data_IF_917625251846
#
_entry.id   IF_917625251846
#
_cell.length_a   1.000
_cell.length_b   1.000
_cell.length_c   1.000
_cell.angle_alpha   90.00
_cell.angle_beta   90.00
_cell.angle_gamma   90.00
#
_symmetry.space_group_name_H-M   'P 1'
#
loop_
_entity.id
_entity.type
_entity.pdbx_description
1 polymer ?
#
# COMPACT_ATOMS: atom_id res chain seq x y z
N UNK A 1 17.00 -1.13 -7.40
CA UNK A 1 16.86 -1.64 -5.48
C UNK A 1 17.12 -2.94 -5.75
N UNK A 2 17.10 -3.77 -5.09
CA UNK A 2 17.02 -5.46 -5.02
C UNK A 2 16.37 -5.63 -4.43
N UNK A 3 15.43 -6.85 -4.70
CA UNK A 3 14.38 -7.81 -4.52
C UNK A 3 15.20 -8.86 -2.84
N UNK A 4 14.85 -8.14 -1.68
CA UNK A 4 14.88 -8.87 -1.07
C UNK A 4 14.10 -10.59 -0.64
N UNK A 5 14.83 -11.38 -0.29
CA UNK A 5 14.29 -13.04 -0.33
C UNK A 5 13.52 -13.41 1.01
N UNK A 6 14.05 -12.61 1.91
CA UNK A 6 13.47 -13.26 3.49
C UNK A 6 13.40 -11.67 4.33
N UNK A 7 13.84 -11.59 5.76
CA UNK A 7 13.66 -10.91 6.75
C UNK A 7 14.62 -11.48 7.66
N UNK A 8 15.19 -10.63 8.83
CA UNK A 8 15.76 -10.73 9.94
C UNK A 8 15.64 -9.91 10.83
N UNK A 9 14.87 -10.27 12.22
CA UNK A 9 14.90 -9.65 13.10
C UNK A 9 15.29 -10.11 14.37
N UNK A 10 16.54 -9.15 15.14
CA UNK A 10 16.99 -9.09 16.31
C UNK A 10 16.39 -8.20 17.06
N UNK A 11 16.77 -9.00 18.47
CA UNK A 11 16.36 -8.22 19.59
C UNK A 11 17.68 -8.36 20.86
N UNK A 12 17.70 -6.88 21.17
CA UNK A 12 18.53 -7.50 22.28
C UNK A 12 19.51 -6.35 22.50
N UNK A 13 20.19 -5.95 23.53
CA UNK A 13 20.80 -4.69 24.03
C UNK A 13 21.90 -4.41 23.24
N UNK A 14 22.02 -3.37 22.17
CA UNK A 14 23.24 -2.74 21.29
C UNK A 14 23.74 -1.88 21.85
N UNK A 15 25.20 -1.52 22.39
CA UNK A 15 25.52 -0.33 22.54
C UNK A 15 26.02 0.71 21.60
N UNK A 16 26.12 0.02 20.21
CA UNK A 16 26.43 0.65 18.98
C UNK A 16 26.09 0.05 17.74
N UNK A 17 26.68 0.57 16.90
CA UNK A 17 25.64 0.19 15.57
C UNK A 17 26.59 -0.99 14.88
N UNK A 18 27.78 -0.86 15.25
CA UNK A 18 28.42 -2.02 14.81
C UNK A 18 28.17 -3.34 15.92
N UNK A 19 28.06 -3.13 16.90
CA UNK A 19 27.20 -4.58 17.68
C UNK A 19 25.88 -4.89 16.81
N UNK A 20 24.66 -3.94 16.25
CA UNK A 20 23.81 -4.47 15.34
C UNK A 20 24.20 -5.05 14.67
N UNK A 21 25.43 -4.25 13.28
CA UNK A 21 25.70 -5.01 12.12
C UNK A 21 26.20 -6.33 12.32
N UNK A 22 26.76 -6.58 13.51
CA UNK A 22 27.15 -8.34 14.11
C UNK A 22 25.83 -8.90 14.22
N UNK A 23 25.64 -8.49 14.65
CA UNK A 23 24.10 -9.45 15.19
C UNK A 23 23.49 -9.35 13.95
N UNK A 24 22.96 -8.90 13.24
CA UNK A 24 22.65 -8.65 12.06
C UNK A 24 22.97 -9.49 11.11
N UNK A 25 24.66 -9.48 10.80
CA UNK A 25 25.20 -10.29 9.87
C UNK A 25 25.10 -11.79 10.58
N UNK A 26 25.61 -12.12 11.75
CA UNK A 26 25.16 -13.64 12.26
C UNK A 26 23.58 -14.08 11.91
N UNK A 27 22.90 -13.03 12.24
CA UNK A 27 21.60 -14.00 11.54
C UNK A 27 21.10 -14.13 10.06
N UNK A 28 21.59 -13.27 9.41
CA UNK A 28 21.49 -13.02 8.23
C UNK A 28 21.90 -14.18 7.37
N UNK A 29 23.44 -14.66 8.15
CA UNK A 29 24.47 -15.88 7.72
C UNK A 29 23.84 -16.70 7.79
N UNK A 30 23.19 -17.26 9.04
CA UNK A 30 22.57 -18.31 9.58
C UNK A 30 21.00 -18.72 8.58
N UNK A 31 20.51 -17.35 7.76
CA UNK A 31 20.04 -17.53 6.72
C UNK A 31 19.95 -17.93 5.28
N UNK A 32 21.59 -17.79 5.01
CA UNK A 32 22.02 -18.62 3.84
C UNK A 32 21.60 -16.78 3.02
N UNK A 33 22.16 -15.23 3.87
CA UNK A 33 22.50 -14.05 2.95
C UNK A 33 23.52 -13.97 2.62
N UNK A 34 23.59 -12.84 1.82
CA UNK A 34 24.62 -12.50 1.14
C UNK A 34 24.99 -11.19 1.19
N UNK A 35 23.68 -10.39 1.28
CA UNK A 35 23.86 -8.86 1.87
C UNK A 35 22.51 -8.55 2.64
N UNK A 36 23.00 -7.58 3.67
CA UNK A 36 21.45 -7.11 4.43
C UNK A 36 20.85 -5.74 4.04
N UNK A 37 20.14 -4.68 4.74
CA UNK A 37 19.77 -3.81 4.34
C UNK A 37 18.65 -3.56 5.94
N UNK A 38 19.07 -3.09 6.88
CA UNK A 38 18.33 -2.61 7.94
C UNK A 38 17.32 -1.71 7.73
N UNK A 39 15.99 -1.90 8.00
CA UNK A 39 15.18 -0.99 7.40
C UNK A 39 14.00 -0.85 8.88
N UNK A 40 14.39 -1.39 9.73
CA UNK A 40 14.12 -0.61 11.22
C UNK A 40 14.79 -1.10 12.42
N UNK A 41 14.67 -0.25 13.32
CA UNK A 41 15.33 -0.46 14.28
C UNK A 41 14.79 0.49 15.31
N UNK A 42 13.75 -0.28 16.54
CA UNK A 42 13.25 0.96 17.22
C UNK A 42 13.40 0.07 19.00
N UNK A 43 13.56 0.82 19.78
CA UNK A 43 13.72 0.52 21.06
C UNK A 43 12.21 0.06 21.76
N UNK A 44 12.47 -1.36 22.05
CA UNK A 44 11.78 -2.51 22.59
C UNK A 44 11.01 -1.90 24.02
N UNK A 45 12.01 -1.41 24.71
CA UNK A 45 11.80 -1.28 25.86
C UNK A 45 12.36 0.58 26.32
N UNK A 46 11.73 1.13 27.37
CA UNK A 46 12.43 1.82 28.18
C UNK A 46 13.73 1.73 28.81
N UNK A 47 14.34 0.07 28.34
CA UNK A 47 15.92 -0.07 29.08
C UNK A 47 16.75 0.07 28.06
N UNK A 48 16.77 0.55 26.78
CA UNK A 48 18.10 0.53 25.69
C UNK A 48 17.81 -1.22 25.01
N UNK A 49 16.64 -2.14 25.23
CA UNK A 49 16.65 -3.00 24.21
C UNK A 49 15.97 -2.49 22.87
N UNK A 50 16.98 -2.67 21.81
CA UNK A 50 16.65 -2.72 20.51
C UNK A 50 15.92 -3.95 19.86
N UNK A 51 14.35 -3.63 18.97
CA UNK A 51 14.65 -4.66 17.83
C UNK A 51 15.06 -4.20 16.93
N UNK A 52 15.52 -4.78 16.18
CA UNK A 52 16.61 -4.77 14.52
C UNK A 52 15.82 -5.34 13.44
N UNK A 53 15.49 -5.55 12.55
CA UNK A 53 14.53 -5.87 11.45
C UNK A 53 15.25 -5.61 10.33
N UNK A 54 16.12 -6.01 9.56
CA UNK A 54 16.85 -6.67 8.37
C UNK A 54 16.21 -6.93 7.12
N UNK A 55 15.75 -6.63 5.77
CA UNK A 55 16.08 -7.02 4.53
C UNK A 55 17.79 -7.94 4.41
N UNK A 56 16.96 -9.17 3.70
CA UNK A 56 18.62 -10.17 3.49
C UNK A 56 18.13 -10.35 2.34
N UNK A 57 19.49 -10.54 1.78
CA UNK A 57 19.30 -10.74 -0.22
C UNK A 57 19.92 -11.46 -0.68
N UNK A 58 19.87 -12.86 -1.50
CA UNK A 58 20.82 -13.89 -2.01
C UNK A 58 21.85 -12.99 -2.86
N UNK A 59 23.01 -13.74 -3.15
CA UNK A 59 23.71 -12.95 -4.25
C UNK A 59 23.07 -13.24 -5.50
N UNK A 60 22.16 -13.75 -5.70
CA UNK A 60 21.83 -13.61 -7.11
C UNK A 60 20.48 -12.79 -7.20
N UNK A 61 19.94 -11.72 -5.98
CA UNK A 61 19.22 -11.41 -6.11
C UNK A 61 18.68 -10.76 -6.55
N UNK A 62 17.77 -10.77 -7.13
CA UNK A 62 16.77 -9.58 -8.50
C UNK A 62 16.91 -8.62 -8.47
N UNK A 63 17.23 -7.43 -9.24
CA UNK A 63 16.57 -6.42 -9.28
C UNK A 63 14.86 -6.27 -8.40
N UNK A 64 14.26 -5.58 -7.77
CA UNK A 64 13.24 -5.47 -7.13
C UNK A 64 12.60 -4.94 -8.57
N UNK A 65 11.27 -5.50 -8.64
CA UNK A 65 10.28 -4.74 -9.89
C UNK A 65 9.83 -3.58 -8.65
N UNK A 66 9.40 -2.68 -8.33
CA UNK A 66 8.85 -1.92 -7.81
C UNK A 66 7.64 -1.45 -9.15
N UNK A 67 6.07 -1.29 -8.46
CA UNK A 67 5.16 -1.09 -9.18
C UNK A 67 4.94 0.34 -8.77
N UNK A 68 4.50 0.92 -10.13
CA UNK A 68 3.76 2.62 -9.48
C UNK A 68 3.06 2.73 -8.78
N UNK A 69 3.08 3.32 -8.03
CA UNK A 69 1.70 3.90 -7.16
C UNK A 69 0.11 4.00 -8.32
N UNK A 70 0.66 4.27 -9.58
CA UNK A 70 -0.28 4.68 -10.53
C UNK A 70 -0.40 3.64 -11.50
N UNK A 71 -0.74 1.66 -10.82
CA UNK A 71 -0.77 0.69 -11.44
C UNK A 71 -2.15 0.05 -11.35
N UNK A 72 -2.96 0.47 -12.58
CA UNK A 72 -4.27 -0.30 -12.77
C UNK A 72 -4.28 -1.13 -11.74
N UNK A 73 -5.53 -1.09 -11.16
CA UNK A 73 -5.64 -2.71 -10.04
C UNK A 73 -5.87 -3.86 -10.84
N UNK A 74 -5.23 -5.03 -10.62
CA UNK A 74 -5.18 -6.16 -11.53
C UNK A 74 -6.78 -6.49 -11.56
N UNK A 75 -7.74 -6.59 -10.37
CA UNK A 75 -8.93 -6.70 -10.01
C UNK A 75 -9.97 -6.22 -10.48
N UNK A 76 -9.86 -4.67 -11.33
CA UNK A 76 -10.78 -4.21 -11.91
C UNK A 76 -10.56 -4.47 -13.27
N UNK A 77 -12.22 -3.63 -13.62
CA UNK A 77 -12.19 -4.40 -15.04
C UNK A 77 -11.13 -4.13 -16.21
N UNK A 78 -11.04 -2.43 -16.13
CA UNK A 78 -9.98 -2.17 -16.85
C UNK A 78 -8.41 -2.60 -16.73
N UNK A 79 -8.28 -3.24 -15.29
CA UNK A 79 -6.86 -3.97 -14.79
C UNK A 79 -7.34 -5.53 -16.31
N UNK A 80 -7.98 -6.26 -15.86
CA UNK A 80 -8.00 -7.40 -17.21
C UNK A 80 -8.31 -7.10 -18.49
N UNK A 81 -9.20 -5.85 -18.67
CA UNK A 81 -9.32 -5.70 -20.22
C UNK A 81 -7.60 -5.37 -20.46
N UNK A 82 -6.79 -4.67 -20.16
CA UNK A 82 -5.16 -3.63 -20.32
C UNK A 82 -4.40 -5.38 -20.37
N UNK A 83 -4.93 -6.15 -19.15
CA UNK A 83 -4.10 -7.86 -19.62
C UNK A 83 -4.58 -8.40 -20.90
N UNK A 84 -5.63 -8.33 -20.98
CA UNK A 84 -6.03 -9.35 -22.33
C UNK A 84 -5.76 -8.37 -23.77
N UNK A 85 -5.53 -7.07 -23.40
CA UNK A 85 -4.48 -6.06 -25.01
C UNK A 85 -3.12 -6.71 -24.62
N UNK A 86 -2.56 -6.68 -23.65
CA UNK A 86 -0.80 -7.11 -23.95
C UNK A 86 -0.28 -5.61 -23.81
N UNK A 87 1.43 -6.29 -23.92
CA UNK A 87 2.15 -4.95 -24.68
C UNK A 87 2.40 -4.35 -23.47
N UNK A 88 2.57 -2.71 -23.45
CA UNK A 88 2.75 -1.53 -23.26
C UNK A 88 0.97 -1.55 -21.93
N UNK A 89 -0.20 -2.01 -22.20
CA UNK A 89 -0.84 -1.51 -21.22
C UNK A 89 -1.11 -2.50 -20.20
N UNK A 90 -0.82 -3.83 -20.62
CA UNK A 90 -0.83 -4.49 -19.39
C UNK A 90 0.43 -4.93 -18.04
N UNK A 91 1.68 -3.74 -18.56
CA UNK A 91 2.64 -3.31 -18.24
C UNK A 91 2.29 -1.80 -16.98
N UNK A 92 1.04 -1.49 -17.25
CA UNK A 92 0.22 -0.06 -16.41
C UNK A 92 -0.24 -1.11 -15.48
N UNK A 93 -0.53 -2.59 -15.46
CA UNK A 93 -1.84 -2.97 -14.42
C UNK A 93 -0.81 -3.66 -13.49
N UNK A 94 -1.30 -3.38 -11.67
CA UNK A 94 -0.96 -3.83 -11.11
C UNK A 94 -0.75 -5.15 -10.78
N UNK A 95 0.49 -5.73 -10.46
CA UNK A 95 1.13 -7.21 -10.30
C UNK A 95 1.07 -7.73 -8.97
N UNK A 96 -0.22 -8.62 -8.84
CA UNK A 96 -0.34 -8.68 -7.12
C UNK A 96 1.06 -9.97 -6.99
N UNK A 97 1.48 -9.05 -5.68
CA UNK A 97 2.09 -9.69 -4.91
C UNK A 97 3.21 -9.14 -5.05
N UNK A 98 3.42 -8.11 -5.97
CA UNK A 98 4.98 -7.08 -6.11
C UNK A 98 4.80 -5.91 -5.20
N UNK A 99 5.77 -5.55 -4.78
CA UNK A 99 5.77 -4.10 -3.73
C UNK A 99 5.43 -3.02 -4.70
N UNK A 100 4.77 -1.98 -4.20
CA UNK A 100 4.41 -0.84 -4.51
C UNK A 100 5.89 0.03 -4.32
N UNK A 101 6.61 1.18 -5.12
CA UNK A 101 7.63 1.87 -4.93
C UNK A 101 7.64 2.41 -3.20
N UNK A 102 5.90 2.21 -2.72
CA UNK A 102 5.57 2.74 -1.40
C UNK A 102 5.81 1.63 -0.39
N UNK A 103 6.34 0.52 -0.79
CA UNK A 103 5.91 -0.62 0.35
C UNK A 103 7.00 -1.96 -0.50
N UNK A 104 7.16 -2.60 0.33
CA UNK A 104 8.23 -3.90 0.13
C UNK A 104 7.27 -4.90 -0.31
N UNK A 105 7.30 -5.76 -1.35
CA UNK A 105 6.85 -7.26 -1.93
C UNK A 105 6.34 -7.83 -0.93
N UNK A 106 4.88 -8.42 -0.73
CA UNK A 106 4.55 -9.24 -0.30
C UNK A 106 5.12 -10.89 -0.03
N UNK A 107 5.94 -10.97 -0.64
CA UNK A 107 6.28 -12.39 -0.78
C UNK A 107 8.07 -12.71 0.45
N UNK A 108 8.00 -11.51 1.04
CA UNK A 108 8.76 -11.15 1.93
C UNK A 108 8.47 -11.55 3.60
N UNK A 109 8.08 -12.82 4.02
CA UNK A 109 7.44 -12.60 5.16
C UNK A 109 6.21 -11.61 5.79
N UNK A 110 4.93 -11.57 6.07
CA UNK A 110 4.10 -10.99 6.57
C UNK A 110 5.11 -10.17 7.53
N UNK A 111 5.62 -8.82 7.86
CA UNK A 111 5.89 -8.25 8.86
C UNK A 111 4.75 -6.70 8.91
N UNK A 112 3.63 -6.70 8.15
CA UNK A 112 2.72 -5.59 7.91
C UNK A 112 1.60 -5.45 9.01
N UNK A 113 1.86 -6.51 9.93
CA UNK A 113 0.59 -6.85 11.20
C UNK A 113 0.44 -5.92 12.21
N UNK A 114 2.04 -4.74 12.48
CA UNK A 114 1.76 -4.04 13.34
C UNK A 114 2.36 -2.33 12.94
N UNK A 115 2.15 -1.76 11.76
CA UNK A 115 1.95 -0.57 10.86
C UNK A 115 0.70 -0.88 9.74
N UNK A 116 -0.26 -0.10 10.16
CA UNK A 116 -1.27 0.60 9.17
C UNK A 116 -0.33 1.43 8.32
N UNK A 117 1.10 1.51 7.87
CA UNK A 117 1.16 2.47 6.75
C UNK A 117 0.81 1.91 5.60
N UNK A 118 -0.62 2.12 4.97
CA UNK A 118 -0.21 3.47 4.40
C UNK A 118 0.25 3.85 3.33
N UNK A 119 1.47 2.63 2.21
CA UNK A 119 2.00 2.88 1.36
C UNK A 119 0.68 2.30 0.15
N UNK A 120 -0.49 2.35 0.05
CA UNK A 120 -1.11 1.78 -0.73
C UNK A 120 -2.36 3.09 -0.43
N UNK A 121 -3.36 2.49 -1.59
CA UNK A 121 -4.38 2.76 -1.87
C UNK A 121 -5.39 3.21 -0.89
N UNK A 122 -6.20 4.23 -0.70
CA UNK A 122 -6.82 4.31 1.00
C UNK A 122 -8.26 3.67 0.85
N UNK A 123 -7.87 2.09 1.52
CA UNK A 123 -9.00 1.50 1.77
C UNK A 123 -9.92 1.82 3.15
N UNK A 124 -11.05 2.03 2.53
CA UNK A 124 -12.56 2.04 3.50
C UNK A 124 -13.12 0.70 3.71
N UNK A 125 -13.36 -0.07 4.99
CA UNK A 125 -13.97 -1.30 5.20
C UNK A 125 -15.53 -0.94 5.70
N UNK A 126 -16.23 -1.22 5.17
CA UNK A 126 -17.59 -0.60 5.92
C UNK A 126 -17.88 -1.82 6.84
N UNK A 127 -19.39 -1.49 7.71
CA UNK A 127 -19.48 -2.63 8.71
C UNK A 127 -19.58 -3.82 7.98
N UNK A 128 -20.40 -4.09 7.09
CA UNK A 128 -20.40 -5.34 6.29
C UNK A 128 -19.62 -6.07 5.73
N UNK A 129 -18.44 -5.50 5.61
CA UNK A 129 -16.89 -5.67 5.25
C UNK A 129 -16.56 -5.92 3.89
N UNK A 130 -17.50 -5.53 3.20
CA UNK A 130 -17.08 -4.53 2.09
C UNK A 130 -15.90 -3.71 2.42
N UNK A 131 -14.87 -3.85 1.19
CA UNK A 131 -13.67 -2.81 1.11
C UNK A 131 -14.07 -2.27 0.30
N UNK A 132 -13.74 -0.96 -0.38
CA UNK A 132 -13.95 0.02 -1.39
C UNK A 132 -12.61 0.97 -1.17
N UNK A 133 -12.17 1.19 -1.97
CA UNK A 133 -10.74 1.64 -2.39
C UNK A 133 -10.76 3.22 -2.81
N UNK A 134 -10.06 4.25 -2.53
CA UNK A 134 -9.59 5.17 -3.18
C UNK A 134 -8.41 5.29 -3.92
N UNK A 135 -8.73 5.48 -5.86
CA UNK A 135 -7.89 5.98 -6.35
C UNK A 135 -7.28 7.42 -6.16
N UNK A 136 -6.04 7.06 -6.93
CA UNK A 136 -5.92 8.82 -7.16
C UNK A 136 -5.73 8.95 -9.24
N UNK A 137 -5.76 10.18 -9.25
CA UNK A 137 -5.95 10.91 -10.28
C UNK A 137 -5.35 9.89 -11.54
N UNK A 138 -4.16 9.71 -11.78
CA UNK A 138 -3.44 9.04 -12.61
C UNK A 138 -4.10 7.55 -12.93
N UNK A 139 -4.54 6.84 -11.75
CA UNK A 139 -5.29 5.40 -12.01
C UNK A 139 -6.51 5.67 -13.14
N UNK A 140 -7.25 6.60 -11.65
CA UNK A 140 -8.33 6.83 -12.47
C UNK A 140 -8.75 7.51 -13.64
N UNK A 141 -7.88 8.43 -14.64
CA UNK A 141 -7.80 8.86 -15.78
C UNK A 141 -7.51 7.43 -16.71
N UNK A 142 -6.93 6.50 -16.09
CA UNK A 142 -6.97 5.23 -16.89
C UNK A 142 -7.74 3.90 -16.69
N UNK A 143 -8.89 4.52 -16.05
CA UNK A 143 -10.23 3.74 -15.52
C UNK A 143 -11.39 4.12 -16.25
N UNK A 144 -12.32 3.28 -16.89
CA UNK A 144 -14.04 4.11 -17.13
C UNK A 144 -14.74 3.81 -16.13
N UNK A 145 -15.23 5.22 -15.40
CA UNK A 145 -16.09 5.19 -14.61
C UNK A 145 -17.28 4.30 -15.13
N UNK A 146 -18.20 3.42 -14.32
CA UNK A 146 -19.45 2.98 -14.82
C UNK A 146 -20.46 3.84 -14.21
N UNK A 147 -20.29 4.69 -12.98
CA UNK A 147 -21.61 5.71 -12.34
C UNK A 147 -20.48 6.46 -11.98
N UNK A 148 -21.06 7.70 -11.26
CA UNK A 148 -20.75 8.51 -10.49
C UNK A 148 -21.83 8.94 -9.28
N UNK A 149 -21.57 9.51 -7.69
CA UNK A 149 -22.36 10.10 -6.99
C UNK A 149 -21.63 10.96 -6.49
N UNK A 150 -22.52 12.01 -6.37
CA UNK A 150 -22.56 13.39 -5.83
C UNK A 150 -23.98 13.93 -4.52
N UNK A 151 -23.54 14.10 -3.91
CA UNK A 151 -24.01 14.39 -2.29
C UNK A 151 -23.66 15.62 -1.31
N UNK A 152 -24.32 16.39 -0.59
CA UNK A 152 -24.01 17.38 0.09
C UNK A 152 -24.11 17.03 1.19
N UNK A 153 -23.38 17.53 2.56
CA UNK A 153 -23.51 17.33 4.12
C UNK A 153 -22.36 18.01 4.59
N UNK A 154 -22.24 17.76 5.87
CA UNK A 154 -21.54 18.57 7.28
C UNK A 154 -20.80 17.62 7.73
N UNK A 155 -19.14 17.47 7.45
CA UNK A 155 -18.39 16.46 7.61
C UNK A 155 -17.31 16.97 7.89
N UNK A 156 -16.84 16.34 9.45
CA UNK A 156 -15.56 17.24 10.30
C UNK A 156 -14.08 16.67 9.34
N UNK A 157 -13.95 16.00 8.91
CA UNK A 157 -12.99 15.57 8.48
C UNK A 157 -13.13 14.82 6.91
N UNK A 158 -11.54 14.42 6.66
CA UNK A 158 -11.38 13.60 5.32
C UNK A 158 -11.95 12.24 4.88
N UNK A 159 -11.74 11.70 6.64
CA UNK A 159 -12.20 10.53 6.68
C UNK A 159 -13.62 9.75 6.44
N UNK A 160 -14.43 11.20 7.26
CA UNK A 160 -15.65 10.85 7.18
C UNK A 160 -16.14 10.72 5.39
N UNK A 161 -15.75 11.94 4.71
CA UNK A 161 -16.19 12.58 3.68
C UNK A 161 -15.64 11.09 2.89
N UNK A 162 -14.49 10.51 3.19
CA UNK A 162 -14.26 8.99 2.68
C UNK A 162 -14.99 7.94 2.91
N UNK A 163 -15.38 7.91 3.88
CA UNK A 163 -16.59 6.79 4.50
C UNK A 163 -17.84 7.13 3.44
N UNK A 164 -18.16 8.06 3.89
CA UNK A 164 -19.60 8.63 3.05
C UNK A 164 -19.61 8.41 1.57
N UNK A 165 -18.58 8.20 0.58
CA UNK A 165 -18.33 8.13 -0.51
C UNK A 165 -18.36 6.29 -0.77
N UNK A 166 -17.33 6.22 -0.08
CA UNK A 166 -17.12 4.45 -0.26
C UNK A 166 -18.83 3.58 0.15
N UNK A 167 -19.70 4.23 0.91
CA UNK A 167 -20.91 3.75 1.13
C UNK A 167 -21.68 3.89 0.51
N UNK A 168 -21.90 5.15 -0.39
CA UNK A 168 -22.73 4.88 -1.52
C UNK A 168 -22.13 4.38 -2.79
N UNK A 169 -20.89 4.51 -3.05
CA UNK A 169 -20.06 3.39 -3.57
C UNK A 169 -20.12 2.07 -3.63
N UNK A 170 -19.95 1.37 -2.69
CA UNK A 170 -20.21 -0.08 -2.35
C UNK A 170 -21.94 -0.33 -2.81
N UNK A 171 -22.99 0.52 -2.39
CA UNK A 171 -24.35 0.32 -2.38
C UNK A 171 -24.74 0.43 -4.18
N UNK A 172 -23.75 0.69 -4.99
CA UNK A 172 -24.03 1.06 -6.45
C UNK A 172 -22.57 0.09 -6.87
N UNK A 173 -22.31 -0.72 -5.87
CA UNK A 173 -21.26 -2.10 -6.32
C UNK A 173 -20.42 -1.66 -6.90
N UNK A 174 -19.75 -0.68 -6.76
CA UNK A 174 -18.41 0.04 -6.92
C UNK A 174 -17.15 -0.27 -5.72
N UNK A 175 -16.11 -1.35 -6.31
CA UNK A 175 -15.00 -1.50 -5.59
C UNK A 175 -13.80 -0.35 -5.62
N UNK A 176 -13.92 1.08 -6.21
CA UNK A 176 -12.99 1.73 -6.08
C UNK A 176 -13.90 3.04 -6.86
N UNK A 177 -13.31 4.15 -5.82
CA UNK A 177 -14.06 5.65 -6.63
C UNK A 177 -13.02 6.16 -6.55
N UNK A 178 -13.23 7.49 -7.03
CA UNK A 178 -12.08 8.45 -7.06
C UNK A 178 -12.96 10.41 -7.02
N UNK A 179 -12.26 10.41 -6.14
CA UNK A 179 -13.14 12.00 -5.95
C UNK A 179 -12.95 12.92 -6.78
N UNK A 180 -13.88 13.14 -7.62
CA UNK A 180 -13.84 14.64 -9.10
C UNK A 180 -13.95 15.85 -8.16
N UNK A 181 -14.47 15.96 -7.19
CA UNK A 181 -14.82 17.46 -6.81
C UNK A 181 -15.24 17.71 -5.36
N UNK A 182 -14.74 18.56 -4.79
CA UNK A 182 -15.30 18.85 -3.51
C UNK A 182 -15.00 20.26 -3.54
N UNK A 183 -16.51 20.99 -2.89
CA UNK A 183 -16.79 22.22 -2.60
C UNK A 183 -17.38 22.59 -1.66
N UNK A 184 -17.24 23.30 -0.75
CA UNK A 184 -17.57 23.64 0.03
C UNK A 184 -18.42 24.95 -0.13
N UNK A 185 -19.59 24.54 0.79
CA UNK A 185 -20.91 25.95 0.16
C UNK A 185 -20.95 26.61 1.52
N UNK A 186 -21.96 28.01 1.81
CA UNK A 186 -22.12 28.87 2.27
C UNK A 186 -22.07 27.84 3.65
N UNK A 187 -21.38 27.92 4.71
CA UNK A 187 -21.47 27.18 5.67
C UNK A 187 -20.43 26.00 6.25
N UNK A 188 -20.88 25.08 7.00
CA UNK A 188 -20.45 23.96 7.30
C UNK A 188 -20.65 22.79 6.67
N UNK A 189 -21.52 23.04 5.55
CA UNK A 189 -21.53 21.66 4.38
C UNK A 189 -20.44 21.89 2.91
N UNK A 190 -19.93 20.79 2.94
CA UNK A 190 -19.58 20.63 1.75
C UNK A 190 -19.88 19.02 0.44
N UNK A 191 -20.09 19.81 -1.09
CA UNK A 191 -20.43 19.03 -1.64
C UNK A 191 -19.63 18.46 -2.20
N UNK A 192 -19.67 16.43 -2.44
CA UNK A 192 -18.74 15.78 -2.68
C UNK A 192 -19.62 15.22 -3.82
N UNK A 193 -18.93 15.22 -4.90
CA UNK A 193 -18.82 14.61 -6.52
C UNK A 193 -17.55 12.91 -6.25
N UNK A 194 -17.67 12.50 -6.48
CA UNK A 194 -16.99 10.51 -6.92
C UNK A 194 -17.61 9.87 -8.01
N UNK A 195 -16.81 9.83 -8.88
CA UNK A 195 -16.59 8.74 -9.76
C UNK A 195 -16.58 7.50 -9.46
N UNK A 196 -17.06 6.13 -10.13
CA UNK A 196 -17.48 4.93 -9.31
C UNK A 196 -16.48 4.28 -10.28
N UNK A 197 -15.81 3.15 -10.03
CA UNK A 197 -15.26 1.94 -11.14
C UNK A 197 -15.58 0.56 -10.34
N UNK A 198 -15.32 -0.37 -11.08
CA UNK A 198 -15.62 -1.83 -11.11
C UNK A 198 -14.16 -2.79 -10.58
#
# INVERSE_FOLDING_TARGET
QLEPYDTVTVQGFYRSQPEVNDAITKAAKQKGAYAFYIVRQIDANQGGNQRITAFIYKQDAKKRIVQSPDAIPADSEAGRAALAQGGEAAKKVEIPGVATSASPSAEVGRFFETQSSKGGRYTVTLPDGTKVEELNKATAAMMVPFDSVKFTGNYGNMTEISYQVAKRAAKKGAKYYHITRQWQERGNNITISADLYK
#
